data_IF_717711471891
#
_entry.id   IF_717711471891
#
_cell.length_a   1.000
_cell.length_b   1.000
_cell.length_c   1.000
_cell.angle_alpha   90.00
_cell.angle_beta   90.00
_cell.angle_gamma   90.00
#
_symmetry.space_group_name_H-M   'P 1'
#
loop_
_entity.id
_entity.type
_entity.pdbx_description
1 polymer ?
#
# COMPACT_ATOMS: atom_id res chain seq x y z
N UNK A 1 10.54 12.04 2.57
CA UNK A 1 11.36 11.17 2.65
C UNK A 1 10.71 10.22 1.11
N UNK A 2 11.24 8.90 0.70
CA UNK A 2 10.65 8.41 -0.14
C UNK A 2 9.02 8.40 -0.18
N UNK A 3 8.89 8.71 -1.51
CA UNK A 3 7.16 8.70 -0.98
C UNK A 3 6.57 7.77 -2.48
N UNK A 4 5.28 7.28 -2.40
CA UNK A 4 4.14 7.01 -3.37
C UNK A 4 3.26 8.16 -3.37
N UNK A 5 3.05 8.50 -4.85
CA UNK A 5 2.21 9.58 -4.89
C UNK A 5 1.15 9.13 -5.56
N UNK A 6 0.31 9.53 -4.74
CA UNK A 6 -1.34 8.35 -5.32
C UNK A 6 -2.20 9.56 -5.62
N UNK A 7 -3.18 9.58 -6.83
CA UNK A 7 -4.42 10.36 -7.01
C UNK A 7 -5.82 10.07 -7.55
N UNK A 8 -6.17 9.41 -6.54
CA UNK A 8 -7.88 8.99 -6.27
C UNK A 8 -7.43 7.45 -6.63
N UNK A 9 -6.63 6.62 -6.08
CA UNK A 9 -5.60 5.37 -7.33
C UNK A 9 -7.09 4.59 -6.33
N UNK A 10 -8.14 3.85 -6.85
CA UNK A 10 -8.26 2.76 -6.20
C UNK A 10 -7.15 1.78 -5.67
N UNK A 11 -6.87 1.38 -4.07
CA UNK A 11 -6.41 0.48 -3.79
C UNK A 11 -7.12 -0.79 -3.19
N UNK A 12 -6.72 -2.06 -3.81
CA UNK A 12 -6.79 -3.24 -3.04
C UNK A 12 -5.81 -4.08 -2.37
N UNK A 13 -6.33 -4.25 -1.08
CA UNK A 13 -5.12 -5.61 -0.47
C UNK A 13 -5.65 -6.77 -0.81
N UNK A 14 -4.35 -7.42 -1.90
CA UNK A 14 -4.38 -8.52 -1.70
C UNK A 14 -4.54 -9.81 -0.72
N UNK A 15 -4.56 -10.64 -0.45
CA UNK A 15 -4.85 -11.55 0.50
C UNK A 15 -3.31 -12.32 1.03
N UNK A 16 -2.94 -12.01 2.20
CA UNK A 16 -1.92 -12.78 2.97
C UNK A 16 -1.88 -12.62 4.48
N UNK A 17 -0.40 -12.43 4.67
CA UNK A 17 -0.54 -12.54 6.50
C UNK A 17 -0.67 -11.43 7.25
N UNK A 18 -2.10 -10.64 6.88
CA UNK A 18 -2.54 -9.72 7.29
C UNK A 18 -3.69 -9.47 7.87
N UNK A 19 -4.68 -8.55 8.30
CA UNK A 19 -5.92 -8.78 8.71
C UNK A 19 -6.58 -7.46 7.79
N UNK A 20 -5.34 -6.14 7.75
CA UNK A 20 -5.72 -5.07 7.01
C UNK A 20 -4.55 -4.51 6.63
N UNK A 21 -4.58 -3.47 6.27
CA UNK A 21 -3.64 -1.83 5.87
C UNK A 21 -3.99 -0.73 6.04
N UNK A 22 -3.35 0.13 6.87
CA UNK A 22 -3.47 1.53 6.62
C UNK A 22 -2.18 2.65 5.51
N UNK A 23 -3.48 2.95 4.84
CA UNK A 23 -2.49 3.40 3.63
C UNK A 23 -2.76 5.37 3.45
N UNK A 24 -2.09 6.21 3.59
CA UNK A 24 -2.57 7.68 3.36
C UNK A 24 -3.94 7.98 4.16
N UNK A 25 -4.00 7.36 4.94
CA UNK A 25 -4.76 7.56 6.61
C UNK A 25 -6.52 6.55 6.18
N UNK A 26 -6.61 5.43 5.10
CA UNK A 26 -7.50 5.05 4.60
C UNK A 26 -6.90 3.26 5.49
N UNK A 27 -8.21 2.76 6.13
CA UNK A 27 -7.76 1.43 6.49
C UNK A 27 -8.46 0.35 5.26
N UNK A 28 -7.58 -0.40 4.94
CA UNK A 28 -8.27 -1.39 3.59
C UNK A 28 -8.01 -2.83 4.13
N UNK A 29 -9.16 -3.40 4.10
CA UNK A 29 -9.20 -5.00 4.63
C UNK A 29 -9.17 -5.76 3.35
N UNK A 30 -8.91 -7.05 3.08
CA UNK A 30 -8.72 -8.12 2.44
C UNK A 30 -9.86 -8.15 1.39
N UNK A 31 -10.32 -8.03 0.23
CA UNK A 31 -11.22 -7.80 -0.74
C UNK A 31 -12.11 -6.88 -0.56
N UNK A 32 -11.62 -5.99 -0.59
CA UNK A 32 -12.16 -4.30 -0.36
C UNK A 32 -11.42 -3.23 -0.77
N UNK A 33 -12.14 -2.57 -1.36
CA UNK A 33 -11.04 -1.19 -2.52
C UNK A 33 -11.54 -0.23 -1.97
N UNK A 34 -10.44 0.52 -1.47
CA UNK A 34 -10.87 2.28 -1.14
C UNK A 34 -9.54 3.13 -1.92
N UNK A 35 -10.29 4.04 -1.98
CA UNK A 35 -9.78 5.42 -2.79
C UNK A 35 -8.58 6.49 -2.08
N UNK A 36 -7.14 6.19 -2.41
CA UNK A 36 -6.34 6.99 -1.42
C UNK A 36 -6.08 8.06 -2.48
N UNK A 37 -5.70 9.30 -2.00
CA UNK A 37 -5.05 10.43 -2.75
C UNK A 37 -3.98 10.74 -1.11
N UNK A 38 -2.59 11.34 -2.47
CA UNK A 38 -1.66 12.05 -1.49
C UNK A 38 -0.41 11.49 -1.37
N UNK A 39 0.58 11.76 -0.99
CA UNK A 39 1.92 11.50 -1.04
C UNK A 39 1.74 10.35 0.90
N UNK A 40 2.51 9.17 0.17
CA UNK A 40 2.48 7.98 1.24
C UNK A 40 3.84 7.70 1.34
N UNK A 41 4.71 8.13 2.49
CA UNK A 41 6.11 7.83 2.92
C UNK A 41 6.16 6.56 3.66
N UNK A 42 4.85 6.14 4.41
CA UNK A 42 4.48 4.94 5.13
C UNK A 42 3.44 4.31 5.35
N UNK A 43 3.25 2.89 5.27
CA UNK A 43 2.31 2.02 5.51
C UNK A 43 2.06 1.68 7.13
N UNK A 44 0.91 0.98 7.75
CA UNK A 44 0.72 0.20 8.97
C UNK A 44 -0.16 -0.74 8.29
N UNK A 45 0.33 -2.14 8.72
CA UNK A 45 0.11 -3.85 8.05
C UNK A 45 -0.24 -4.22 9.60
N UNK A 46 -1.56 -4.37 9.76
CA UNK A 46 -2.20 -5.09 10.69
C UNK A 46 -1.84 -6.65 10.23
N UNK A 47 -1.17 -7.82 11.13
CA UNK A 47 -1.17 -8.69 11.21
C UNK A 47 -2.49 -9.58 12.16
N UNK A 48 -3.04 -9.26 13.29
CA UNK A 48 -4.36 -9.12 13.90
C UNK A 48 -4.92 -8.13 15.20
N UNK A 49 -5.45 -7.80 15.62
CA UNK A 49 -6.44 -6.54 15.74
C UNK A 49 -5.49 -5.92 17.10
N UNK A 50 -4.36 -6.59 17.27
CA UNK A 50 -3.57 -5.86 18.67
C UNK A 50 -1.93 -6.05 17.93
N UNK A 51 -1.67 -6.70 16.54
CA UNK A 51 -0.27 -5.87 16.46
C UNK A 51 -0.34 -6.18 15.21
N UNK A 52 0.35 -4.64 15.11
CA UNK A 52 0.99 -4.22 13.85
C UNK A 52 2.61 -3.69 13.66
N UNK A 53 2.98 -2.85 12.40
CA UNK A 53 3.94 -2.87 12.27
C UNK A 53 3.95 -1.32 10.91
N UNK A 54 4.92 -0.75 11.53
CA UNK A 54 4.87 0.30 10.16
C UNK A 54 5.82 0.05 8.88
N UNK A 55 5.91 0.11 7.88
CA UNK A 55 6.75 0.05 6.73
C UNK A 55 6.90 1.60 5.81
N UNK A 56 8.22 1.78 5.54
CA UNK A 56 8.30 2.96 5.26
C UNK A 56 8.86 2.67 3.61
N UNK A 57 8.42 3.63 3.04
CA UNK A 57 8.47 3.54 1.22
C UNK A 57 10.30 3.95 1.05
N UNK A 58 10.19 2.83 0.16
CA UNK A 58 11.69 2.67 -0.39
C UNK A 58 12.07 3.25 -1.46
N UNK A 59 11.38 3.75 -1.88
CA UNK A 59 12.19 4.90 -3.76
C UNK A 59 10.95 5.97 -3.67
N UNK A 60 10.60 7.52 -4.47
CA UNK A 60 9.57 7.75 -5.23
C UNK A 60 8.91 7.05 -6.18
N UNK A 61 8.17 7.10 -6.06
CA UNK A 61 6.83 6.80 -7.29
C UNK A 61 6.11 7.25 -7.25
N UNK A 62 5.68 8.17 -8.52
CA UNK A 62 4.38 8.47 -9.14
C UNK A 62 3.50 7.64 -10.04
N UNK A 63 2.47 7.35 -9.48
CA UNK A 63 1.42 6.58 -9.98
C UNK A 63 0.18 7.34 -10.97
N UNK A 64 -0.41 6.59 -12.36
CA UNK A 64 -0.82 7.44 -12.93
C UNK A 64 -2.09 7.76 -12.36
N UNK A 65 -3.06 9.02 -12.41
CA UNK A 65 -4.26 9.15 -12.15
C UNK A 65 -5.24 8.12 -11.92
N UNK A 66 -6.12 7.68 -11.36
CA UNK A 66 -6.81 6.70 -10.72
C UNK A 66 -6.45 5.28 -11.37
N UNK A 67 -5.00 5.22 -11.75
CA UNK A 67 -4.36 4.17 -11.48
C UNK A 67 -4.97 2.98 -10.65
N UNK A 68 -5.76 1.63 -10.91
CA UNK A 68 -5.20 0.43 -9.66
C UNK A 68 -4.31 0.15 -9.56
N UNK A 69 -4.29 0.22 -7.58
CA UNK A 69 -3.07 -0.39 -7.56
C UNK A 69 -2.84 -1.50 -6.39
N UNK A 70 -2.75 -2.53 -6.53
CA UNK A 70 -2.60 -3.80 -5.74
C UNK A 70 -1.32 -3.51 -4.37
N UNK A 71 -2.11 -3.67 -2.79
CA UNK A 71 -0.96 -3.85 -2.08
C UNK A 71 -0.85 -5.21 -1.75
N UNK A 72 0.40 -5.87 -2.21
CA UNK A 72 0.63 -7.43 -2.39
C UNK A 72 1.80 -7.36 -1.56
N UNK A 73 1.92 -8.41 -0.15
CA UNK A 73 2.80 -9.30 0.62
C UNK A 73 3.56 -9.89 -0.88
N UNK A 74 5.44 -9.14 -0.01
CA UNK A 74 6.40 -9.95 -1.01
C UNK A 74 7.10 -10.96 -0.25
N UNK A 75 7.23 -10.21 1.21
CA UNK A 75 7.52 -11.25 2.42
C UNK A 75 7.35 -10.97 4.05
N UNK A 76 7.14 -11.48 4.99
CA UNK A 76 6.83 -11.38 6.31
C UNK A 76 6.79 -9.91 6.88
N UNK A 77 7.86 -9.26 6.11
CA UNK A 77 7.89 -7.74 6.57
C UNK A 77 8.20 -7.13 5.69
N UNK A 78 7.90 -6.87 3.90
CA UNK A 78 7.84 -6.16 3.38
C UNK A 78 6.44 -6.48 2.23
N UNK A 79 6.01 -5.26 1.76
CA UNK A 79 5.11 -5.11 0.99
C UNK A 79 5.05 -4.02 -0.56
N UNK A 80 4.73 -4.21 -1.40
CA UNK A 80 4.79 -3.71 -2.61
C UNK A 80 3.33 -2.70 -3.21
N UNK A 81 2.76 -1.57 -3.09
CA UNK A 81 1.82 -1.22 -3.94
C UNK A 81 2.42 -1.58 -5.79
N UNK A 82 1.30 -1.87 -6.61
CA UNK A 82 1.74 -2.40 -7.79
C UNK A 82 0.81 -1.68 -8.57
N UNK A 83 0.90 -0.78 -9.53
CA UNK A 83 0.13 0.28 -10.53
C UNK A 83 -0.30 -1.13 -11.35
N UNK A 84 -1.21 -1.54 -11.81
CA UNK A 84 -1.83 -2.84 -12.63
C UNK A 84 -2.04 -2.01 -14.26
N UNK A 85 -1.82 -0.97 -14.64
CA UNK A 85 -1.78 -0.25 -15.47
C UNK A 85 -0.58 -0.06 -16.19
N UNK A 86 0.25 0.84 -15.53
CA UNK A 86 1.80 1.28 -15.70
C UNK A 86 2.65 0.40 -15.50
N UNK A 87 2.42 -0.88 -14.56
CA UNK A 87 3.47 -2.21 -13.77
C UNK A 87 4.81 -1.14 -12.95
N UNK A 88 3.88 0.15 -12.98
CA UNK A 88 4.86 0.64 -11.68
C UNK A 88 4.41 0.07 -10.26
N UNK A 89 5.87 -0.24 -9.44
CA UNK A 89 5.74 -0.62 -7.92
C UNK A 89 6.67 -0.15 -7.27
N UNK A 90 6.84 0.12 -6.18
CA UNK A 90 7.43 0.55 -4.95
C UNK A 90 7.27 -0.26 -3.81
N UNK A 91 8.18 -0.47 -3.48
CA UNK A 91 8.46 -1.41 -2.05
C UNK A 91 8.44 -0.84 -0.81
N UNK A 92 7.17 -0.98 0.48
CA UNK A 92 7.47 -0.89 1.95
C UNK A 92 8.00 -2.00 3.04
N UNK A 93 9.03 -1.62 3.81
CA UNK A 93 10.10 -2.16 4.53
C UNK A 93 10.41 -1.53 5.92
N UNK A 94 10.82 -2.01 6.50
CA UNK A 94 11.22 -1.65 7.89
C UNK A 94 12.49 -0.65 7.76
#
# INVERSE_FOLDING_TARGET
MPRANLDRDPITLQEGGHVAARIGGKLIEPDTMEYVDGEVESITIYRTPNSDFELKCTQDVDFEPGEQVILQQLDPVSYALIGMKSGKEVEFKE
#
